data_IF_029351733968
#
_entry.id   IF_029351733968
#
_cell.length_a   1.000
_cell.length_b   1.000
_cell.length_c   1.000
_cell.angle_alpha   90.00
_cell.angle_beta   90.00
_cell.angle_gamma   90.00
#
_symmetry.space_group_name_H-M   'P 1'
#
loop_
_entity.id
_entity.type
_entity.pdbx_description
1 polymer ?
#
# COMPACT_ATOMS: atom_id res chain seq x y z
N UNK A 1 14.05 -5.31 -29.63
CA UNK A 1 13.24 -6.56 -29.07
C UNK A 1 11.88 -6.36 -29.10
N UNK A 2 10.39 -7.25 -29.24
CA UNK A 2 9.12 -7.07 -28.70
C UNK A 2 9.20 -7.09 -27.61
N UNK A 3 8.57 -6.18 -26.46
CA UNK A 3 8.51 -5.95 -25.20
C UNK A 3 7.65 -7.29 -24.82
N UNK A 4 7.91 -7.95 -23.46
CA UNK A 4 6.55 -9.00 -23.75
C UNK A 4 5.92 -8.72 -22.79
N UNK A 5 5.55 -8.02 -22.04
CA UNK A 5 4.63 -7.13 -21.39
C UNK A 5 4.45 -5.41 -21.16
N UNK A 6 3.05 -4.71 -21.06
CA UNK A 6 3.01 -3.50 -21.71
C UNK A 6 3.11 -2.64 -20.65
N UNK A 7 2.60 -3.19 -19.32
CA UNK A 7 1.59 -3.08 -18.03
C UNK A 7 2.70 -3.34 -16.91
N UNK A 8 2.89 -3.32 -16.33
CA UNK A 8 3.29 -3.29 -14.62
C UNK A 8 2.79 -2.50 -13.52
N UNK A 9 2.14 -3.63 -12.37
CA UNK A 9 1.45 -3.25 -11.71
C UNK A 9 2.24 -4.20 -10.12
N UNK A 10 2.56 -2.84 -9.50
CA UNK A 10 3.64 -2.55 -7.99
C UNK A 10 2.53 -2.74 -7.01
N UNK A 11 2.52 -3.31 -5.97
CA UNK A 11 2.29 -3.46 -4.45
C UNK A 11 3.50 -1.99 -4.38
N UNK A 12 3.16 -1.68 -2.96
CA UNK A 12 3.68 -0.58 -2.51
C UNK A 12 4.55 -0.40 -1.25
N UNK A 13 3.70 -1.17 -0.16
CA UNK A 13 4.53 -1.76 1.11
C UNK A 13 5.47 -2.68 1.41
N UNK A 14 6.27 -3.02 1.46
CA UNK A 14 7.45 -3.64 1.43
C UNK A 14 7.60 -4.36 -0.29
N UNK A 15 7.34 -4.00 -1.36
CA UNK A 15 7.49 -3.58 -2.39
C UNK A 15 8.98 -2.52 -3.09
N UNK A 16 8.15 -1.29 -3.30
CA UNK A 16 8.92 -0.47 -3.40
C UNK A 16 9.36 0.52 -2.29
N UNK A 17 8.96 0.73 -1.01
CA UNK A 17 9.29 1.21 -0.28
C UNK A 17 9.42 0.21 1.23
N UNK A 18 10.47 0.63 2.39
CA UNK A 18 10.64 -0.01 2.83
C UNK A 18 9.99 0.25 4.56
N UNK A 19 8.73 0.38 4.47
CA UNK A 19 7.86 0.44 5.26
C UNK A 19 7.22 -0.58 6.36
N UNK A 20 7.57 -1.90 6.44
CA UNK A 20 7.19 -2.60 7.23
C UNK A 20 7.17 -2.42 8.49
N UNK A 21 8.85 -2.47 9.17
CA UNK A 21 8.77 -2.36 10.97
C UNK A 21 8.01 -1.08 11.03
N UNK A 22 7.83 0.36 10.25
CA UNK A 22 7.09 1.23 10.27
C UNK A 22 5.84 1.31 10.84
N UNK A 23 4.68 0.57 9.85
CA UNK A 23 3.26 -0.44 9.66
C UNK A 23 3.18 -0.95 10.99
N UNK A 24 3.97 -2.09 11.00
CA UNK A 24 4.08 -2.92 12.43
C UNK A 24 3.88 -2.06 13.67
N UNK A 25 4.88 -1.32 14.02
CA UNK A 25 5.04 -0.17 15.29
C UNK A 25 3.85 0.93 15.73
N UNK A 26 3.10 0.82 14.46
CA UNK A 26 1.76 2.07 14.00
C UNK A 26 0.78 1.20 14.28
N UNK A 27 0.55 -0.41 13.90
CA UNK A 27 -0.37 -1.48 14.60
C UNK A 27 -0.18 -1.84 16.06
N UNK A 28 0.97 -1.81 16.48
CA UNK A 28 0.96 -1.88 18.20
C UNK A 28 0.85 -0.91 18.63
N UNK A 29 1.34 0.32 18.36
CA UNK A 29 1.11 1.79 19.22
C UNK A 29 -0.35 2.20 18.89
N UNK A 30 -1.09 1.82 18.27
CA UNK A 30 -2.36 1.66 18.19
C UNK A 30 -3.39 1.18 18.77
N UNK A 31 -2.97 -0.15 18.84
CA UNK A 31 -3.35 -1.16 19.76
C UNK A 31 -3.04 -0.43 21.30
N UNK A 32 -2.01 -0.39 21.95
CA UNK A 32 -1.53 0.60 23.16
C UNK A 32 -2.41 1.62 23.48
N UNK A 33 -2.30 2.45 22.42
CA UNK A 33 -3.41 3.67 22.51
C UNK A 33 -4.78 3.67 22.80
N UNK A 34 -5.15 2.81 22.67
CA UNK A 34 -6.94 2.00 22.21
C UNK A 34 -6.94 1.12 24.30
N UNK A 35 -5.94 0.78 24.36
CA UNK A 35 -5.62 -0.05 25.52
C UNK A 35 -6.25 -1.49 25.13
N UNK A 36 -5.62 -2.05 24.05
CA UNK A 36 -6.00 -3.10 23.79
C UNK A 36 -4.36 -4.14 23.66
N UNK A 37 -4.41 -5.15 23.96
CA UNK A 37 -3.47 -6.07 23.57
C UNK A 37 -2.50 -5.74 22.24
N UNK A 38 -1.09 -5.45 22.48
CA UNK A 38 -0.66 -5.32 20.95
C UNK A 38 -0.20 -6.49 19.89
N UNK A 39 -0.45 -6.40 18.76
CA UNK A 39 -0.45 -7.82 18.08
C UNK A 39 1.03 -7.94 18.15
N UNK A 40 1.17 -9.37 18.06
CA UNK A 40 2.76 -9.51 17.84
C UNK A 40 3.15 -9.39 16.53
N UNK A 41 4.18 -9.21 16.51
CA UNK A 41 5.32 -8.84 15.05
C UNK A 41 5.02 -9.68 13.81
N UNK A 42 4.63 -10.88 13.85
CA UNK A 42 4.35 -11.67 13.00
C UNK A 42 2.89 -11.45 12.48
N UNK A 43 1.94 -11.31 13.14
CA UNK A 43 0.75 -11.32 13.14
C UNK A 43 0.73 -9.72 12.10
N UNK A 44 1.00 -8.94 12.98
CA UNK A 44 1.10 -7.71 12.18
C UNK A 44 1.67 -7.40 10.88
N UNK A 45 2.94 -7.65 10.50
CA UNK A 45 3.78 -8.36 9.21
C UNK A 45 2.63 -9.49 8.21
N UNK A 46 1.62 -9.92 8.74
CA UNK A 46 1.01 -10.97 8.01
C UNK A 46 -0.41 -10.00 7.33
N UNK A 47 -0.38 -9.08 8.22
CA UNK A 47 -1.88 -8.16 7.40
C UNK A 47 -1.33 -6.82 6.62
N UNK A 48 -0.25 -6.98 6.15
CA UNK A 48 0.50 -5.72 5.31
C UNK A 48 -0.11 -5.82 3.61
N UNK A 49 -0.59 -4.64 3.27
CA UNK A 49 -1.08 -5.20 2.13
C UNK A 49 -2.84 -5.41 2.22
N UNK A 50 -3.48 -5.66 3.22
CA UNK A 50 -4.74 -5.45 3.06
C UNK A 50 -5.51 -4.11 3.72
N UNK A 51 -6.47 -3.84 3.54
CA UNK A 51 -6.93 -2.49 3.63
C UNK A 51 -7.06 -2.47 5.03
N UNK A 52 -6.88 -1.53 5.44
CA UNK A 52 -7.07 -0.88 7.61
C UNK A 52 -7.87 -1.45 8.06
N UNK A 53 -9.25 -1.80 7.74
CA UNK A 53 -10.38 -2.31 8.20
C UNK A 53 -9.99 -4.04 8.23
N UNK A 54 -9.46 -4.38 7.18
CA UNK A 54 -9.27 -5.78 7.16
C UNK A 54 -7.76 -6.27 7.73
N UNK A 55 -7.17 -5.64 7.87
CA UNK A 55 -6.44 -6.06 9.33
C UNK A 55 -6.58 -5.78 10.30
N UNK A 56 -7.34 -4.65 10.99
CA UNK A 56 -7.73 -4.72 11.97
C UNK A 56 -8.79 -5.87 12.48
N UNK A 57 -9.73 -6.24 12.12
CA UNK A 57 -10.44 -6.97 11.81
C UNK A 57 -9.58 -8.74 12.03
N UNK A 58 -8.97 -8.77 11.52
CA UNK A 58 -7.92 -9.81 11.41
C UNK A 58 -6.82 -9.74 12.93
N UNK A 59 -6.43 -8.96 13.18
CA UNK A 59 -5.69 -8.70 14.51
C UNK A 59 -6.63 -8.54 15.54
N UNK A 60 -8.05 -8.18 15.44
CA UNK A 60 -8.35 -8.22 16.75
C UNK A 60 -9.84 -9.10 16.49
N UNK A 61 -10.55 -9.50 16.34
CA UNK A 61 -11.80 -10.37 15.45
C UNK A 61 -13.16 -9.67 16.27
N UNK A 62 -12.34 -10.17 17.97
CA UNK A 62 -14.05 -9.62 18.50
C UNK A 62 -14.35 -8.38 19.23
N UNK A 63 -13.46 -7.37 18.23
CA UNK A 63 -13.40 -6.07 18.33
C UNK A 63 -14.98 -5.28 17.99
N UNK A 64 -15.78 -4.32 19.08
CA UNK A 64 -16.64 -4.03 18.36
C UNK A 64 -16.55 -2.74 17.43
N UNK A 65 -17.40 -2.30 16.90
CA UNK A 65 -17.03 -1.37 15.89
C UNK A 65 -16.65 0.16 16.47
N UNK A 66 -17.01 0.37 18.01
CA UNK A 66 -16.61 2.14 18.22
C UNK A 66 -15.14 1.64 18.21
N UNK A 67 -14.60 0.89 18.62
CA UNK A 67 -13.15 0.06 18.98
C UNK A 67 -12.46 0.19 17.49
N UNK A 68 -13.07 -0.69 16.80
CA UNK A 68 -12.52 -0.82 15.49
C UNK A 68 -12.03 0.56 14.99
N UNK A 69 -13.15 2.01 14.95
CA UNK A 69 -13.12 2.95 14.68
C UNK A 69 -11.82 3.87 15.17
N UNK A 70 -12.18 3.69 16.71
CA UNK A 70 -10.73 4.03 17.34
C UNK A 70 -9.20 3.77 17.39
N UNK A 71 -9.44 2.21 17.07
CA UNK A 71 -8.03 1.66 16.78
C UNK A 71 -7.44 2.48 15.32
N UNK A 72 -8.49 2.38 14.11
CA UNK A 72 -8.03 2.65 12.56
C UNK A 72 -7.70 4.35 13.05
N UNK A 73 -8.33 5.40 14.03
CA UNK A 73 -7.76 6.60 14.00
C UNK A 73 -6.50 6.70 14.61
N UNK A 74 -6.47 5.84 15.77
CA UNK A 74 -5.07 5.78 16.19
C UNK A 74 -3.89 5.13 15.64
N UNK A 75 -4.12 4.13 14.37
CA UNK A 75 -3.09 4.38 13.98
C UNK A 75 -2.64 5.28 12.49
N UNK A 76 -3.89 5.65 11.86
CA UNK A 76 -3.52 6.54 10.78
C UNK A 76 -2.76 8.18 11.51
N UNK A 77 -3.06 8.62 12.82
CA UNK A 77 -2.27 9.10 13.72
C UNK A 77 -1.08 9.17 14.07
N UNK A 78 -0.48 8.06 14.49
CA UNK A 78 0.78 7.32 14.16
C UNK A 78 1.09 7.13 12.70
N UNK A 79 0.90 6.78 11.82
CA UNK A 79 1.22 7.16 11.29
C UNK A 79 2.16 7.62 9.97
N UNK A 80 1.22 8.97 9.74
CA UNK A 80 1.04 10.26 9.40
C UNK A 80 2.16 11.32 10.71
N UNK A 81 2.87 10.81 11.97
CA UNK A 81 3.71 11.04 13.03
C UNK A 81 5.30 10.98 12.34
N UNK A 82 5.23 10.45 11.12
CA UNK A 82 6.86 10.55 10.62
C UNK A 82 6.18 10.54 9.29
N UNK A 83 7.24 11.72 8.71
CA UNK A 83 7.57 11.90 7.14
C UNK A 83 8.28 10.80 6.38
N UNK A 84 7.75 9.86 5.11
CA UNK A 84 8.34 9.72 4.24
C UNK A 84 9.22 10.38 3.68
N UNK A 85 10.13 9.44 2.79
CA UNK A 85 10.94 10.43 1.84
C UNK A 85 11.57 9.49 0.66
N UNK A 86 12.30 9.87 -0.73
CA UNK A 86 12.86 9.06 -1.27
C UNK A 86 13.92 7.88 -0.92
N UNK A 87 14.19 8.42 0.54
CA UNK A 87 15.26 7.30 0.47
C UNK A 87 14.50 5.98 1.96
N UNK A 88 13.74 6.39 1.86
CA UNK A 88 12.68 5.55 2.48
C UNK A 88 12.14 3.72 1.56
N UNK A 89 12.23 4.37 0.18
CA UNK A 89 12.35 3.47 -1.13
C UNK A 89 13.49 2.30 -1.20
N UNK A 90 13.31 1.55 -1.53
CA UNK A 90 14.19 0.06 -1.60
C UNK A 90 15.40 0.87 -2.57
N UNK A 91 16.65 0.64 -2.37
CA UNK A 91 17.90 0.47 -2.98
C UNK A 91 17.37 0.07 -4.40
N UNK A 92 17.80 1.60 -5.06
CA UNK A 92 17.26 1.06 -7.01
C UNK A 92 16.33 1.46 -7.34
N UNK A 93 14.91 1.22 -6.21
CA UNK A 93 13.66 1.33 -6.86
C UNK A 93 13.66 2.52 -8.12
N UNK A 94 13.56 3.94 -7.38
CA UNK A 94 13.34 5.38 -8.12
C UNK A 94 14.10 4.87 -9.51
N UNK A 95 15.32 4.78 -9.44
CA UNK A 95 15.97 4.31 -10.94
C UNK A 95 15.39 3.50 -11.44
N UNK A 96 15.41 2.14 -11.28
CA UNK A 96 14.34 1.26 -11.81
C UNK A 96 12.92 1.99 -12.41
N UNK A 97 12.02 2.47 -11.66
CA UNK A 97 11.09 2.67 -11.73
C UNK A 97 11.23 4.04 -13.38
N UNK A 98 11.98 5.04 -13.18
CA UNK A 98 12.11 5.68 -14.44
C UNK A 98 12.68 5.02 -15.55
N UNK A 99 13.91 4.11 -15.31
CA UNK A 99 14.09 2.82 -16.73
C UNK A 99 13.04 2.44 -17.15
N UNK A 100 11.97 1.82 -16.54
CA UNK A 100 10.99 1.30 -16.82
C UNK A 100 10.38 2.07 -17.73
N UNK A 101 9.82 3.21 -17.62
CA UNK A 101 8.97 4.29 -17.59
C UNK A 101 9.37 4.76 -19.29
N UNK A 102 10.93 5.12 -19.46
CA UNK A 102 11.63 5.35 -20.38
C UNK A 102 11.78 4.21 -21.52
N UNK A 103 11.66 2.88 -21.28
CA UNK A 103 11.56 2.09 -22.26
C UNK A 103 9.99 1.49 -22.71
N UNK A 104 9.37 2.56 -22.18
CA UNK A 104 7.98 2.86 -22.17
C UNK A 104 6.79 1.86 -21.65
N UNK A 105 6.94 1.15 -20.51
CA UNK A 105 6.33 0.23 -19.74
C UNK A 105 5.16 1.23 -19.34
N UNK A 106 3.72 1.60 -19.00
CA UNK A 106 3.00 1.50 -18.44
C UNK A 106 3.13 1.33 -16.62
N UNK A 107 3.29 2.05 -16.07
CA UNK A 107 3.46 1.54 -14.51
C UNK A 107 1.87 2.05 -13.97
N UNK A 108 2.09 1.12 -12.71
CA UNK A 108 0.75 1.02 -12.01
C UNK A 108 0.87 0.79 -10.36
N UNK A 109 0.23 1.66 -9.17
CA UNK A 109 0.02 1.18 -8.14
C UNK A 109 -1.32 0.08 -7.67
N UNK A 110 -1.09 -1.20 -6.93
CA UNK A 110 -2.02 -1.42 -6.53
C UNK A 110 -1.93 -2.03 -5.27
N UNK A 111 -2.62 -0.65 -4.16
CA UNK A 111 -2.36 -1.04 -2.73
C UNK A 111 -3.66 -1.07 -1.43
N UNK A 112 -3.27 -2.09 -0.53
CA UNK A 112 -4.30 -1.56 1.07
C UNK A 112 -4.17 -0.24 1.75
N UNK A 113 -3.08 0.78 0.97
CA UNK A 113 -3.24 2.16 1.96
C UNK A 113 -5.03 2.45 1.61
N UNK A 114 -4.85 3.54 2.20
CA UNK A 114 -5.87 4.54 1.94
C UNK A 114 -5.41 5.83 0.58
N UNK A 115 -6.49 6.13 0.59
CA UNK A 115 -6.23 7.52 -0.70
C UNK A 115 -4.90 8.48 0.04
N UNK A 116 -5.01 8.92 1.12
CA UNK A 116 -4.39 9.76 1.47
C UNK A 116 -2.91 9.41 1.77
N UNK A 117 -2.80 8.42 2.67
CA UNK A 117 -1.67 7.60 2.87
C UNK A 117 -1.01 7.70 1.34
N UNK A 118 -1.55 7.32 0.15
CA UNK A 118 -0.77 6.77 -0.93
C UNK A 118 -0.10 7.96 -1.62
N UNK A 119 -1.39 9.17 -1.56
CA UNK A 119 -1.05 10.62 -1.83
C UNK A 119 0.47 11.38 -1.47
N UNK A 120 0.15 11.04 0.34
CA UNK A 120 2.09 11.38 0.92
C UNK A 120 2.97 10.64 0.60
N UNK A 121 2.75 9.58 0.32
CA UNK A 121 3.88 8.98 0.36
C UNK A 121 5.04 8.65 -1.51
N UNK A 122 3.48 9.08 -2.35
CA UNK A 122 4.00 9.43 -3.77
C UNK A 122 4.40 10.54 -3.83
N UNK A 123 4.02 11.41 -3.30
CA UNK A 123 4.45 13.28 -3.12
C UNK A 123 6.05 12.98 -2.69
N UNK A 124 6.21 12.65 -1.43
CA UNK A 124 7.51 12.56 -0.57
C UNK A 124 8.29 11.67 -1.30
N UNK A 125 7.83 11.02 -1.74
CA UNK A 125 9.36 9.71 -2.68
C UNK A 125 9.46 10.40 -4.13
N UNK A 126 8.51 11.63 -4.66
CA UNK A 126 8.51 12.01 -6.02
C UNK A 126 8.22 11.48 -6.96
N UNK A 127 7.44 10.32 -6.92
CA UNK A 127 7.29 8.98 -7.65
C UNK A 127 5.64 9.11 -8.15
N UNK A 128 5.13 10.11 -7.72
CA UNK A 128 3.51 10.47 -8.69
C UNK A 128 3.53 10.22 -9.98
N UNK A 129 4.37 11.31 -10.61
CA UNK A 129 4.27 11.32 -12.29
C UNK A 129 5.03 10.03 -12.80
N UNK A 130 5.76 8.96 -12.02
CA UNK A 130 5.66 7.61 -12.85
C UNK A 130 4.88 6.83 -13.08
N UNK A 131 3.74 6.95 -12.66
CA UNK A 131 2.46 5.69 -12.16
C UNK A 131 1.59 6.39 -13.34
N UNK A 132 1.18 6.06 -14.37
CA UNK A 132 -0.34 6.22 -14.81
C UNK A 132 -1.76 6.06 -14.25
N UNK A 133 -1.63 5.17 -13.38
CA UNK A 133 -2.95 4.98 -12.69
C UNK A 133 -2.57 4.07 -11.06
N UNK A 134 -3.39 4.70 -10.54
CA UNK A 134 -3.66 3.99 -8.82
C UNK A 134 -4.74 3.49 -8.22
N UNK A 135 -4.34 2.26 -7.52
CA UNK A 135 -6.25 2.25 -6.57
C UNK A 135 -5.55 1.28 -5.28
N UNK A 136 -6.40 1.88 -4.79
CA UNK A 136 -6.43 2.14 -3.36
C UNK A 136 -7.79 1.21 -2.86
N UNK A 137 -7.33 0.28 -1.58
CA UNK A 137 -8.34 -0.56 -1.00
C UNK A 137 -9.72 0.00 -0.96
N UNK A 138 -10.07 1.83 -0.37
CA UNK A 138 -11.04 1.78 -0.06
C UNK A 138 -12.00 2.69 -1.42
N UNK A 139 -10.95 2.41 -2.46
CA UNK A 139 -11.64 2.79 -3.82
C UNK A 139 -12.33 1.50 -4.51
N UNK A 140 -12.02 0.75 -4.48
CA UNK A 140 -12.15 -1.03 -5.04
C UNK A 140 -12.61 -1.95 -4.14
N UNK A 141 -11.76 -3.03 -3.84
CA UNK A 141 -11.65 -4.12 -2.83
C UNK A 141 -10.81 -4.31 -2.01
N UNK A 142 -11.04 -4.81 -1.14
CA UNK A 142 -9.32 -4.83 -0.29
C UNK A 142 -8.52 -6.30 -0.96
N UNK A 143 -7.51 -6.56 -1.18
CA UNK A 143 -6.90 -8.16 -1.38
C UNK A 143 -7.15 -8.68 -0.25
N UNK A 144 -7.47 -9.68 -1.04
CA UNK A 144 -6.66 -10.58 -2.12
C UNK A 144 -7.86 -10.44 -3.33
N UNK A 145 -8.89 -9.92 -3.19
CA UNK A 145 -9.91 -9.30 -4.13
C UNK A 145 -9.20 -8.75 -5.56
N UNK A 146 -9.41 -9.50 -6.39
CA UNK A 146 -8.55 -9.16 -8.13
C UNK A 146 -9.02 -7.81 -8.38
N UNK A 147 -10.48 -7.21 -8.02
CA UNK A 147 -11.02 -5.75 -8.79
C UNK A 147 -10.55 -4.90 -9.29
N UNK A 148 -9.09 -4.38 -7.95
CA UNK A 148 -8.04 -3.40 -8.21
C UNK A 148 -7.01 -3.80 -9.56
N UNK A 149 -6.54 -5.05 -9.71
CA UNK A 149 -6.00 -5.02 -10.94
C UNK A 149 -7.06 -5.55 -11.95
N UNK A 150 -8.26 -5.82 -12.21
CA UNK A 150 -9.18 -5.71 -12.98
C UNK A 150 -9.55 -4.42 -13.76
N UNK A 151 -9.94 -3.35 -12.46
CA UNK A 151 -9.94 -1.89 -12.92
C UNK A 151 -8.71 -1.23 -13.40
N UNK A 152 -7.06 -1.71 -12.92
CA UNK A 152 -6.03 -1.02 -13.64
C UNK A 152 -5.80 -1.46 -15.35
N UNK A 153 -6.21 -2.99 -15.42
CA UNK A 153 -6.54 -3.29 -17.08
C UNK A 153 -7.28 -2.70 -17.74
N UNK A 154 -8.33 -3.07 -17.00
CA UNK A 154 -9.61 -2.11 -17.78
C UNK A 154 -9.07 -0.48 -18.13
N UNK A 155 -8.48 0.60 -17.08
CA UNK A 155 -7.94 1.50 -17.38
C UNK A 155 -6.69 2.02 -18.23
N UNK A 156 -5.99 1.33 -18.27
CA UNK A 156 -4.99 1.15 -19.46
C UNK A 156 -4.98 0.55 -20.63
N UNK A 157 -6.02 -0.06 -20.65
CA UNK A 157 -6.33 -0.88 -21.70
C UNK A 157 -5.58 -2.05 -22.61
N UNK A 158 -4.68 -2.61 -21.38
CA UNK A 158 -3.50 -3.21 -21.81
C UNK A 158 -4.20 -4.84 -21.75
N UNK A 159 -3.56 -5.55 -22.42
CA UNK A 159 -3.51 -7.19 -22.71
C UNK A 159 -3.77 -8.01 -21.27
N UNK A 160 -4.50 -8.96 -20.91
CA UNK A 160 -4.44 -8.96 -19.80
C UNK A 160 -2.79 -10.16 -19.63
N UNK A 161 -2.53 -10.72 -20.66
CA UNK A 161 -1.35 -11.83 -20.75
C UNK A 161 -0.22 -10.63 -21.00
N UNK A 162 -0.22 -9.64 -21.14
CA UNK A 162 0.76 -8.71 -21.07
C UNK A 162 0.88 -7.63 -19.66
N UNK A 163 0.58 -8.38 -18.74
CA UNK A 163 0.32 -7.34 -17.42
C UNK A 163 1.82 -8.04 -16.66
#
# INVERSE_FOLDING_TARGET
>A
MKKRFDLIIFDWDGTLINSIDWIVHCLQQAAIDCACPPPETQAAKNVIGLSINKAMHSLFPEIDEQRLKQLISSYSKNYFSKAMNRDDLFPGVYSMLIKLKDQGYQLAVATGKTRAELIEVLEATGTEHLFCVTRCAEETASKPDPLMLHEIISHTQAAKERV
#
